data_IF_552695130351
#
_entry.id   IF_552695130351
#
_cell.length_a   1.000
_cell.length_b   1.000
_cell.length_c   1.000
_cell.angle_alpha   90.00
_cell.angle_beta   90.00
_cell.angle_gamma   90.00
#
_symmetry.space_group_name_H-M   'P 1'
#
loop_
_entity.id
_entity.type
_entity.pdbx_description
1 polymer ?
#
# COMPACT_ATOMS: atom_id res chain seq x y z
N UNK A 1 -14.15 2.38 1.82
CA UNK A 1 -14.39 3.40 0.45
C UNK A 1 -12.85 3.60 -0.18
N UNK A 2 -11.83 3.73 0.32
CA UNK A 2 -10.39 4.00 -0.17
C UNK A 2 -10.27 2.38 -1.55
N UNK A 3 -10.40 1.30 -1.67
CA UNK A 3 -10.71 0.89 -2.72
C UNK A 3 -11.10 1.22 -3.67
N UNK A 4 -12.13 2.10 -3.66
CA UNK A 4 -12.95 2.52 -4.97
C UNK A 4 -12.14 3.87 -5.36
N UNK A 5 -12.08 4.77 -4.31
CA UNK A 5 -11.11 5.98 -4.84
C UNK A 5 -9.66 5.56 -5.09
N UNK A 6 -8.74 4.22 -4.91
CA UNK A 6 -7.66 4.02 -5.64
C UNK A 6 -8.26 3.45 -6.67
N UNK A 7 -8.80 2.81 -7.78
CA UNK A 7 -9.48 2.96 -8.67
C UNK A 7 -9.77 3.53 -10.00
N UNK A 8 -10.48 4.74 -8.99
CA UNK A 8 -10.86 6.06 -9.30
C UNK A 8 -9.60 7.31 -10.22
N UNK A 9 -8.38 6.64 -9.14
CA UNK A 9 -7.36 7.78 -9.36
C UNK A 9 -6.57 7.26 -10.46
N UNK A 10 -6.54 6.13 -10.79
CA UNK A 10 -5.99 5.33 -11.89
C UNK A 10 -4.19 5.52 -11.51
N UNK A 11 -3.65 5.22 -12.73
CA UNK A 11 -2.07 5.33 -12.60
C UNK A 11 -1.29 4.20 -12.15
N UNK A 12 -0.59 4.28 -10.94
CA UNK A 12 0.09 3.14 -10.34
C UNK A 12 -0.63 2.73 -8.82
N UNK A 13 -1.70 3.54 -8.61
CA UNK A 13 -2.21 3.43 -7.45
C UNK A 13 -2.59 2.22 -7.19
N UNK A 14 -3.59 1.81 -8.10
CA UNK A 14 -4.04 0.12 -8.23
C UNK A 14 -2.56 -1.19 -7.57
N UNK A 15 -1.10 -0.54 -8.33
CA UNK A 15 -0.16 -1.56 -7.99
C UNK A 15 0.14 -1.66 -6.26
N UNK A 16 0.61 -0.01 -5.89
CA UNK A 16 0.57 0.44 -4.49
C UNK A 16 -0.44 -0.27 -3.74
N UNK A 17 -1.83 -0.21 -4.38
CA UNK A 17 -2.90 -0.68 -3.45
C UNK A 17 -2.40 -2.46 -3.17
N UNK A 18 -2.34 -3.02 -4.19
CA UNK A 18 -2.08 -4.65 -3.99
C UNK A 18 -1.19 -4.80 -3.29
N UNK A 19 0.10 -3.99 -3.28
CA UNK A 19 1.29 -4.57 -2.31
C UNK A 19 1.31 -4.42 -1.44
N UNK A 20 0.60 -3.33 -1.12
CA UNK A 20 0.48 -2.93 0.52
C UNK A 20 -0.50 -3.66 1.47
N UNK A 21 -2.14 -4.73 0.67
CA UNK A 21 -2.78 -5.36 1.47
C UNK A 21 -2.06 -7.07 0.91
N UNK A 22 -1.59 -6.59 0.15
CA UNK A 22 -0.46 -8.51 0.43
C UNK A 22 0.67 -8.00 1.48
N UNK A 23 1.17 -7.24 2.29
CA UNK A 23 1.89 -7.19 2.58
C UNK A 23 1.47 -6.93 4.14
N UNK A 24 0.08 -6.50 4.38
CA UNK A 24 -0.86 -6.48 5.33
C UNK A 24 -1.00 -7.58 5.70
N UNK A 25 -1.60 -8.56 4.96
CA UNK A 25 -2.18 -9.56 5.15
C UNK A 25 -1.01 -10.53 5.57
N UNK A 26 -0.33 -10.59 5.41
CA UNK A 26 1.42 -11.65 5.44
C UNK A 26 1.44 -11.04 7.16
N UNK A 27 1.50 -9.56 7.29
CA UNK A 27 1.60 -9.15 8.84
C UNK A 27 0.68 -9.95 9.80
N UNK A 28 -0.75 -9.84 9.36
CA UNK A 28 -1.95 -10.27 10.00
C UNK A 28 -1.55 -12.18 10.44
N UNK A 29 -1.52 -12.31 9.18
CA UNK A 29 -1.14 -14.25 9.09
C UNK A 29 0.07 -14.69 9.98
N UNK A 30 0.80 -13.54 9.92
CA UNK A 30 2.14 -13.73 11.12
C UNK A 30 1.90 -13.40 12.19
N UNK A 31 0.51 -12.85 12.66
CA UNK A 31 0.54 -12.35 14.17
C UNK A 31 0.68 -11.06 14.60
N UNK A 32 1.62 -10.42 13.68
CA UNK A 32 2.16 -8.63 13.86
C UNK A 32 1.23 -7.69 13.67
N UNK A 33 0.14 -8.18 13.38
CA UNK A 33 -0.68 -6.68 13.40
C UNK A 33 -2.43 -7.67 13.42
N UNK A 34 -3.73 -6.88 14.41
CA UNK A 34 -5.13 -7.00 13.95
C UNK A 34 -5.38 -7.07 12.80
N UNK A 35 -6.40 -8.09 12.45
CA UNK A 35 -6.98 -8.30 11.34
C UNK A 35 -7.84 -6.29 10.93
N UNK A 36 -8.03 -5.63 12.50
CA UNK A 36 -8.56 -4.00 11.66
C UNK A 36 -7.39 -3.58 11.37
N UNK A 37 -6.31 -3.64 11.86
CA UNK A 37 -4.83 -2.80 11.63
C UNK A 37 -4.32 -2.97 10.10
N UNK A 38 -5.26 -3.98 9.23
CA UNK A 38 -4.84 -4.24 8.10
C UNK A 38 -4.87 -2.81 7.21
N UNK A 39 -6.47 -2.74 7.44
CA UNK A 39 -6.91 -1.61 6.66
C UNK A 39 -6.39 -0.44 6.75
N UNK A 40 -5.75 -0.10 7.99
CA UNK A 40 -4.97 1.08 8.52
C UNK A 40 -3.70 1.03 7.88
N UNK A 41 -2.88 0.01 7.63
CA UNK A 41 -1.54 -0.02 7.00
C UNK A 41 -1.88 0.08 5.30
N UNK A 42 -2.72 -0.62 5.20
CA UNK A 42 -3.02 -0.14 3.41
C UNK A 42 -3.23 1.31 3.38
N UNK A 43 -4.32 2.11 4.23
CA UNK A 43 -4.38 3.35 4.11
C UNK A 43 -3.25 4.35 4.36
N UNK A 44 -2.55 4.22 5.11
CA UNK A 44 -0.86 4.70 5.46
C UNK A 44 -0.39 4.52 4.59
N UNK A 45 -0.16 3.91 3.60
CA UNK A 45 0.85 3.43 2.15
C UNK A 45 0.29 4.16 0.93
N UNK A 46 -1.43 4.50 1.22
CA UNK A 46 -1.86 4.94 -0.16
C UNK A 46 -1.53 6.53 -0.03
N UNK A 47 -2.42 6.94 1.81
CA UNK A 47 -1.97 8.29 2.08
C UNK A 47 -0.56 9.08 1.65
N UNK A 48 0.51 8.36 1.95
CA UNK A 48 2.09 8.48 1.87
C UNK A 48 2.35 8.63 0.10
N UNK A 49 2.36 7.62 -0.55
CA UNK A 49 2.50 7.26 -1.99
C UNK A 49 1.45 8.18 -2.79
N UNK A 50 0.17 8.43 -2.83
CA UNK A 50 -0.40 9.83 -3.21
C UNK A 50 0.33 10.98 -3.23
N UNK A 51 0.83 11.18 -2.11
CA UNK A 51 1.50 12.39 -2.37
C UNK A 51 2.34 12.37 -3.23
N UNK A 52 3.18 11.67 -3.47
CA UNK A 52 4.00 11.20 -4.67
C UNK A 52 4.29 11.04 -5.81
N UNK A 53 2.95 11.25 -6.25
CA UNK A 53 2.21 11.44 -7.79
C UNK A 53 1.56 10.39 -8.35
N UNK A 54 0.81 8.58 -7.67
CA UNK A 54 0.93 7.78 -8.36
C UNK A 54 -0.17 7.59 -9.87
N UNK A 55 -1.23 8.54 -9.25
CA UNK A 55 -2.15 8.54 -9.81
C UNK A 55 -2.01 9.60 -11.14
N UNK A 56 -0.70 9.69 -11.90
CA UNK A 56 -0.05 10.59 -12.76
C UNK A 56 0.94 9.71 -13.67
N UNK A 57 1.33 8.57 -12.97
CA UNK A 57 2.37 7.94 -13.99
C UNK A 57 2.28 7.07 -14.96
N UNK A 58 2.94 7.12 -15.69
CA UNK A 58 2.94 5.99 -16.50
C UNK A 58 3.15 4.81 -16.14
N UNK A 59 1.97 3.70 -16.22
CA UNK A 59 1.80 2.29 -16.50
C UNK A 59 2.68 1.61 -16.79
N UNK A 60 3.72 0.78 -16.77
CA UNK A 60 4.86 0.50 -17.31
C UNK A 60 5.79 -0.71 -16.33
N UNK A 61 5.76 -1.94 -16.90
CA UNK A 61 6.20 -2.67 -15.98
C UNK A 61 7.35 -2.25 -15.22
N UNK A 62 8.07 -1.63 -15.18
CA UNK A 62 9.52 -0.76 -14.48
C UNK A 62 8.72 -0.22 -13.17
N UNK A 63 7.93 0.48 -13.97
CA UNK A 63 7.18 1.82 -12.60
C UNK A 63 6.31 1.01 -12.00
N UNK A 64 5.17 0.23 -12.21
CA UNK A 64 4.59 -1.28 -11.40
C UNK A 64 5.77 -1.75 -10.72
N UNK A 65 7.10 -2.59 -10.72
CA UNK A 65 7.63 -2.97 -10.06
C UNK A 65 8.38 -1.83 -9.03
N UNK A 66 8.65 -1.00 -8.89
CA UNK A 66 8.80 0.07 -8.31
C UNK A 66 7.73 0.43 -7.64
N UNK A 67 6.61 0.53 -7.84
CA UNK A 67 5.92 0.85 -7.19
C UNK A 67 5.35 0.18 -5.69
N UNK A 68 5.21 -1.23 -6.13
CA UNK A 68 5.37 -2.37 -5.44
C UNK A 68 6.22 -2.56 -4.18
N UNK A 69 7.47 -2.39 -4.66
CA UNK A 69 8.81 -2.58 -4.07
C UNK A 69 8.62 -1.63 -2.87
N UNK A 70 8.06 -0.21 -3.21
CA UNK A 70 8.38 1.15 -2.52
C UNK A 70 6.61 0.84 -1.68
N UNK A 71 5.44 0.50 -2.08
CA UNK A 71 4.38 0.24 -1.19
C UNK A 71 4.95 -0.78 -0.46
N UNK A 72 5.81 -2.06 -0.34
CA UNK A 72 5.88 -3.06 0.85
C UNK A 72 6.73 -2.16 1.73
N UNK A 73 7.55 -1.74 1.75
CA UNK A 73 8.71 -0.89 2.43
C UNK A 73 7.81 0.00 3.31
N UNK A 74 7.25 0.95 2.62
CA UNK A 74 5.97 2.16 3.58
C UNK A 74 5.15 1.19 4.21
N UNK A 75 4.65 -0.42 3.81
CA UNK A 75 3.98 -1.16 4.85
C UNK A 75 4.76 -1.67 5.63
N UNK A 76 5.89 -2.21 5.11
CA UNK A 76 6.65 -2.59 6.54
C UNK A 76 6.77 -1.49 8.04
N UNK A 77 7.34 -0.22 7.48
CA UNK A 77 7.32 0.70 8.43
C UNK A 77 6.08 1.53 9.05
N UNK A 78 4.77 0.91 8.53
CA UNK A 78 3.92 1.31 9.03
C UNK A 78 3.05 0.09 10.27
N UNK A 79 3.58 -1.11 9.84
CA UNK A 79 3.51 -1.88 10.82
C UNK A 79 4.21 -1.88 11.92
N UNK A 80 5.70 -1.48 11.40
CA UNK A 80 6.67 -2.06 12.85
C UNK A 80 5.94 -0.63 13.78
N UNK A 81 5.64 0.56 13.79
CA UNK A 81 4.67 1.30 14.38
C UNK A 81 3.68 0.96 15.16
N UNK A 82 2.97 -0.23 15.10
CA UNK A 82 1.88 -0.38 14.96
C UNK A 82 2.14 -1.59 16.47
N UNK A 83 3.50 -2.32 16.43
CA UNK A 83 4.13 -3.21 17.50
C UNK A 83 5.14 -2.50 18.55
N UNK A 84 4.89 -1.24 18.99
CA UNK A 84 5.51 -0.75 19.48
C UNK A 84 4.33 -0.19 20.57
#
# INVERSE_FOLDING_TARGET
ALAREVMRAGGLTGAAFNAAKEAALDAFIDGRIGFLDMASVVADVIEIMSGDGLGKAAITLDSVRQTDQMARRRAAESIEKRQR
#
